data_IF_599521691295
#
_entry.id   IF_599521691295
#
_cell.length_a   1.000
_cell.length_b   1.000
_cell.length_c   1.000
_cell.angle_alpha   90.00
_cell.angle_beta   90.00
_cell.angle_gamma   90.00
#
_symmetry.space_group_name_H-M   'P 1'
#
loop_
_entity.id
_entity.type
_entity.pdbx_description
1 polymer ?
#
# COMPACT_ATOMS: atom_id res chain seq x y z
N UNK A 1 -32.38 6.01 7.00
CA UNK A 1 -32.08 5.98 5.84
C UNK A 1 -30.38 6.27 6.12
N UNK A 2 -29.77 4.87 5.85
CA UNK A 2 -28.11 5.19 6.35
C UNK A 2 -27.73 5.38 4.75
N UNK A 3 -26.46 6.97 5.11
CA UNK A 3 -26.28 7.07 3.86
C UNK A 3 -25.08 5.98 3.16
N UNK A 4 -24.85 6.29 1.87
CA UNK A 4 -24.04 5.78 0.79
C UNK A 4 -22.69 5.63 1.34
N UNK A 5 -22.24 6.16 2.18
CA UNK A 5 -20.99 6.71 3.13
C UNK A 5 -20.92 5.50 3.88
N UNK A 6 -21.87 5.48 5.15
CA UNK A 6 -21.69 4.62 6.10
C UNK A 6 -21.91 2.59 5.45
N UNK A 7 -22.47 2.56 4.31
CA UNK A 7 -22.37 1.47 3.83
C UNK A 7 -20.73 0.84 2.91
N UNK A 8 -20.14 2.13 2.36
CA UNK A 8 -18.80 2.04 2.06
C UNK A 8 -17.77 1.40 3.25
N UNK A 9 -18.18 2.89 4.58
CA UNK A 9 -16.90 2.17 5.39
C UNK A 9 -17.09 1.13 5.72
N UNK A 10 -18.51 0.71 6.01
CA UNK A 10 -18.81 -0.62 6.97
C UNK A 10 -18.68 -1.25 6.08
N UNK A 11 -18.53 -1.92 4.88
CA UNK A 11 -17.86 -2.92 4.13
C UNK A 11 -16.44 -2.78 4.01
N UNK A 12 -15.33 -1.78 3.58
CA UNK A 12 -14.40 -1.14 4.25
C UNK A 12 -13.82 -2.07 5.36
N UNK A 13 -13.88 -1.66 6.31
CA UNK A 13 -13.82 -1.98 7.85
C UNK A 13 -13.96 -3.43 7.57
N UNK A 14 -14.92 -4.16 7.44
CA UNK A 14 -14.99 -5.81 7.33
C UNK A 14 -14.20 -6.39 6.42
N UNK A 15 -13.42 -6.17 5.34
CA UNK A 15 -13.13 -6.71 4.33
C UNK A 15 -11.37 -6.41 5.07
N UNK A 16 -11.26 -4.79 5.35
CA UNK A 16 -9.92 -4.80 6.31
C UNK A 16 -9.65 -5.96 7.82
N UNK A 17 -10.71 -6.22 8.36
CA UNK A 17 -10.58 -7.00 9.75
C UNK A 17 -10.71 -8.23 9.12
N UNK A 18 -11.27 -8.94 8.09
CA UNK A 18 -11.37 -10.26 7.17
C UNK A 18 -10.00 -10.59 6.92
N UNK A 19 -9.15 -9.56 5.92
CA UNK A 19 -7.63 -10.03 5.73
C UNK A 19 -7.23 -10.02 6.55
N UNK A 20 -7.32 -8.52 7.87
CA UNK A 20 -5.90 -9.18 8.66
C UNK A 20 -6.22 -10.54 9.48
N UNK A 21 -7.20 -10.34 10.06
CA UNK A 21 -7.37 -11.77 10.75
C UNK A 21 -7.28 -12.93 9.97
N UNK A 22 -7.63 -12.97 8.58
CA UNK A 22 -6.87 -14.18 7.89
C UNK A 22 -5.52 -14.12 8.08
N UNK A 23 -4.80 -12.89 7.45
CA UNK A 23 -3.18 -12.98 7.57
C UNK A 23 -2.58 -13.07 8.88
N UNK A 24 -3.14 -13.16 10.28
CA UNK A 24 -2.96 -13.49 11.21
C UNK A 24 -3.01 -14.91 11.59
N UNK A 25 -3.98 -15.72 11.16
CA UNK A 25 -4.54 -16.69 10.93
C UNK A 25 -3.28 -17.74 10.51
N UNK A 26 -2.62 -16.98 9.31
CA UNK A 26 -1.63 -17.49 8.62
C UNK A 26 -0.22 -17.74 9.14
N UNK A 27 0.03 -17.02 9.77
CA UNK A 27 1.42 -16.65 10.46
C UNK A 27 1.84 -17.25 11.81
N UNK A 28 0.49 -18.18 12.20
CA UNK A 28 0.57 -19.28 13.72
C UNK A 28 1.46 -20.37 13.40
N UNK A 29 1.97 -20.70 12.52
CA UNK A 29 3.09 -21.74 12.24
C UNK A 29 4.85 -21.57 11.75
N UNK A 30 5.37 -21.37 12.56
CA UNK A 30 7.19 -20.68 12.82
C UNK A 30 7.65 -21.02 11.42
N UNK A 31 7.78 -21.86 11.02
CA UNK A 31 8.55 -22.32 9.53
C UNK A 31 8.15 -21.92 8.64
N UNK A 32 6.22 -21.40 8.59
CA UNK A 32 5.64 -20.63 7.56
C UNK A 32 6.06 -19.54 7.66
N UNK A 33 6.33 -18.97 8.98
CA UNK A 33 6.35 -17.65 9.81
C UNK A 33 7.56 -16.79 9.01
N UNK A 34 9.30 -17.38 8.70
CA UNK A 34 10.14 -16.66 8.52
C UNK A 34 9.90 -16.62 6.94
N UNK A 35 9.34 -18.25 6.11
CA UNK A 35 9.34 -17.86 4.87
C UNK A 35 7.81 -16.79 3.85
N UNK A 36 7.01 -16.65 5.30
CA UNK A 36 6.20 -15.55 4.44
C UNK A 36 7.16 -14.15 5.13
N UNK A 37 7.49 -14.02 6.09
CA UNK A 37 8.01 -12.71 6.44
C UNK A 37 9.31 -12.46 5.34
N UNK A 38 9.49 -13.24 5.00
CA UNK A 38 10.87 -13.01 3.50
C UNK A 38 10.03 -12.66 2.42
N UNK A 39 9.05 -13.61 2.26
CA UNK A 39 7.95 -13.06 0.80
C UNK A 39 7.11 -11.50 0.89
N UNK A 40 6.77 -11.43 1.81
CA UNK A 40 6.14 -9.85 2.49
C UNK A 40 7.59 -9.20 2.26
N UNK A 41 8.50 -9.14 2.80
CA UNK A 41 9.82 -8.15 2.97
C UNK A 41 10.05 -7.69 1.57
N UNK A 42 10.27 -8.93 0.34
CA UNK A 42 10.10 -8.54 -0.80
C UNK A 42 9.39 -8.14 -1.72
N UNK A 43 7.89 -8.44 -1.24
CA UNK A 43 6.84 -7.72 -2.08
C UNK A 43 7.02 -6.04 -1.26
N UNK A 44 7.49 -5.97 0.14
CA UNK A 44 7.16 -4.50 0.01
C UNK A 44 8.37 -3.86 0.01
N UNK A 45 9.58 -4.30 -0.10
CA UNK A 45 10.71 -3.29 -0.53
C UNK A 45 10.49 -3.29 -2.41
N UNK A 46 9.62 -4.12 -2.87
CA UNK A 46 9.13 -3.67 -4.30
C UNK A 46 8.28 -2.61 -4.03
N UNK A 47 7.05 -2.71 -3.80
CA UNK A 47 6.10 -1.83 -3.63
C UNK A 47 6.50 -0.27 -2.89
N UNK A 48 7.47 -0.16 -2.20
CA UNK A 48 7.79 1.08 -1.46
C UNK A 48 9.53 1.96 -2.24
N UNK A 49 10.14 0.51 -2.87
CA UNK A 49 10.93 1.22 -3.36
C UNK A 49 10.89 2.18 -4.51
N UNK A 50 10.27 2.74 -5.52
CA UNK A 50 10.21 3.49 -6.55
C UNK A 50 9.48 4.79 -5.54
N UNK A 51 9.49 4.75 -4.27
CA UNK A 51 9.08 5.80 -3.34
C UNK A 51 10.65 6.62 -2.55
N UNK A 52 11.38 5.73 -3.28
CA UNK A 52 12.93 6.41 -2.02
C UNK A 52 12.94 7.43 -2.71
N UNK A 53 13.03 7.70 -3.82
CA UNK A 53 12.91 9.40 -4.05
C UNK A 53 12.75 10.88 -2.97
N UNK A 54 11.75 10.10 -2.27
CA UNK A 54 11.04 11.44 -1.01
C UNK A 54 12.65 11.49 -0.05
N UNK A 55 13.83 10.25 -0.03
CA UNK A 55 14.67 10.60 0.97
C UNK A 55 15.50 10.37 0.17
N UNK A 56 16.21 10.46 -0.98
CA UNK A 56 17.31 10.70 -1.95
C UNK A 56 16.79 12.16 -2.58
N UNK A 57 16.34 12.59 -2.87
CA UNK A 57 16.22 13.53 -3.19
C UNK A 57 16.93 14.81 -2.84
N UNK A 58 17.87 15.47 -3.20
CA UNK A 58 18.76 17.01 -2.62
C UNK A 58 17.79 17.94 -2.23
N UNK A 59 16.93 17.73 -2.18
CA UNK A 59 15.74 19.45 -2.03
C UNK A 59 15.87 19.16 0.00
N UNK A 60 15.10 21.04 0.12
CA UNK A 60 15.47 21.22 1.23
C UNK A 60 14.17 19.97 2.18
N UNK A 61 14.65 19.93 3.79
CA UNK A 61 13.70 18.93 4.73
C UNK A 61 12.89 20.29 5.31
N UNK A 62 11.94 20.57 4.59
CA UNK A 62 11.09 21.57 4.71
C UNK A 62 9.95 20.58 5.10
N UNK A 63 8.68 21.54 5.71
CA UNK A 63 7.35 20.93 6.31
C UNK A 63 6.29 20.04 5.16
N UNK A 64 6.66 20.53 4.05
CA UNK A 64 6.48 20.10 2.55
C UNK A 64 7.06 18.22 2.47
N UNK A 65 7.65 18.20 2.45
CA UNK A 65 8.65 16.85 2.35
C UNK A 65 8.00 16.16 3.43
N UNK A 66 8.71 16.69 4.77
CA UNK A 66 8.35 15.97 5.79
C UNK A 66 6.92 15.50 5.62
N UNK A 67 5.31 16.16 5.50
CA UNK A 67 4.38 15.65 5.19
C UNK A 67 4.52 14.67 4.28
N UNK A 68 5.16 14.31 3.18
CA UNK A 68 5.20 13.20 1.77
C UNK A 68 5.50 12.16 2.70
N UNK A 69 6.75 12.30 3.65
CA UNK A 69 7.35 11.45 4.80
C UNK A 69 6.34 10.56 5.67
N UNK A 70 5.59 11.35 6.03
CA UNK A 70 4.53 10.77 6.82
C UNK A 70 3.40 10.16 6.14
N UNK A 71 3.31 10.47 4.78
CA UNK A 71 2.26 9.60 3.87
C UNK A 71 2.86 8.51 3.30
N UNK A 72 4.46 8.14 3.44
CA UNK A 72 5.28 7.25 3.39
C UNK A 72 4.57 5.71 3.44
N UNK A 73 4.05 5.46 4.32
CA UNK A 73 3.70 3.67 5.07
C UNK A 73 2.11 3.95 3.62
N UNK A 74 1.28 5.02 3.35
CA UNK A 74 0.06 4.54 2.32
C UNK A 74 0.45 4.95 0.87
N UNK A 75 1.96 5.83 0.36
CA UNK A 75 1.64 5.76 -0.61
C UNK A 75 1.71 4.94 -1.94
N UNK A 76 1.56 3.84 -1.38
CA UNK A 76 1.74 2.51 -2.84
C UNK A 76 -0.05 2.13 -3.30
N UNK A 77 -0.64 2.90 -2.36
CA UNK A 77 -1.97 3.34 -2.75
C UNK A 77 -2.81 4.51 -3.28
N UNK A 78 -1.71 5.39 -3.55
CA UNK A 78 -1.92 6.77 -3.72
C UNK A 78 -2.80 7.24 -4.92
N UNK A 79 -2.58 6.20 -5.92
CA UNK A 79 -3.54 6.06 -6.78
C UNK A 79 -4.95 6.30 -6.81
N UNK A 80 -5.49 5.05 -6.24
CA UNK A 80 -7.13 4.90 -5.70
C UNK A 80 -7.51 6.20 -4.76
N UNK A 81 -6.73 6.45 -3.96
CA UNK A 81 -6.91 7.52 -3.20
C UNK A 81 -6.99 8.55 -3.85
N UNK A 82 -6.61 9.35 -4.66
CA UNK A 82 -5.90 10.63 -5.71
C UNK A 82 -7.24 10.69 -7.01
N UNK A 83 -7.78 9.26 -7.05
CA UNK A 83 -8.58 9.26 -8.44
C UNK A 83 -9.96 9.32 -7.26
N UNK A 84 -10.27 8.67 -6.58
CA UNK A 84 -11.72 8.40 -6.22
C UNK A 84 -12.27 9.50 -5.20
N UNK A 85 -11.29 10.11 -4.41
CA UNK A 85 -11.82 11.12 -3.58
C UNK A 85 -10.93 12.80 -3.99
N UNK A 86 -11.74 13.54 -3.87
CA UNK A 86 -11.11 15.34 -4.29
C UNK A 86 -11.06 15.78 -2.84
N UNK A 87 -9.88 16.63 -2.77
CA UNK A 87 -9.08 17.36 -1.90
C UNK A 87 -10.13 17.51 -0.54
N UNK A 88 -11.56 17.79 -0.82
CA UNK A 88 -12.19 18.53 0.26
C UNK A 88 -12.38 17.22 1.51
N UNK A 89 -11.89 15.57 0.71
CA UNK A 89 -12.21 14.42 1.90
C UNK A 89 -10.90 14.13 1.80
N UNK A 90 -9.73 14.51 2.41
CA UNK A 90 -8.38 14.38 3.16
C UNK A 90 -8.95 13.11 4.20
N UNK A 91 -9.87 12.81 5.17
CA UNK A 91 -9.67 11.46 5.84
C UNK A 91 -10.01 10.59 5.23
N UNK A 92 -11.11 10.61 4.27
CA UNK A 92 -11.03 9.10 2.78
C UNK A 92 -9.99 9.00 2.03
N UNK A 93 -9.79 9.61 1.69
CA UNK A 93 -8.64 9.83 0.55
C UNK A 93 -7.47 8.88 1.11
N UNK A 94 -6.87 9.40 2.42
CA UNK A 94 -5.85 8.58 3.11
C UNK A 94 -6.56 7.52 3.94
N UNK A 95 -7.43 7.22 4.13
CA UNK A 95 -8.41 6.23 4.65
C UNK A 95 -8.20 4.68 3.28
N UNK A 96 -8.73 5.19 1.93
CA UNK A 96 -8.77 4.28 0.83
C UNK A 96 -7.41 4.22 0.11
N UNK A 97 -6.24 5.26 0.65
CA UNK A 97 -5.02 4.62 -0.10
C UNK A 97 -4.31 3.81 1.02
N UNK A 98 -4.77 4.05 2.39
CA UNK A 98 -4.03 3.02 3.55
C UNK A 98 -4.65 1.43 3.21
N UNK A 99 -5.73 1.59 2.92
CA UNK A 99 -6.35 0.19 2.64
C UNK A 99 -6.21 -0.28 1.44
N UNK A 100 -5.76 0.62 0.15
CA UNK A 100 -5.71 -0.07 -1.10
C UNK A 100 -4.04 -0.78 -0.98
N UNK A 101 -3.24 0.51 -0.35
CA UNK A 101 -1.61 -0.59 0.18
C UNK A 101 -1.56 -2.03 1.07
N UNK A 102 -2.93 -1.61 1.81
CA UNK A 102 -3.24 -3.30 2.97
C UNK A 102 -3.54 -4.46 2.05
N UNK A 103 -4.47 -3.55 0.76
CA UNK A 103 -4.62 -4.77 0.11
C UNK A 103 -4.04 -5.39 -0.81
N UNK A 104 -2.99 -4.52 -1.81
CA UNK A 104 -2.11 -4.62 -2.25
C UNK A 104 -0.44 -5.86 -1.56
N UNK A 105 -0.03 -5.07 -0.23
CA UNK A 105 0.18 -6.15 0.08
C UNK A 105 -0.08 -7.67 0.30
N UNK A 106 -0.83 -7.53 1.35
CA UNK A 106 -1.26 -8.95 1.97
C UNK A 106 -1.76 -9.77 0.37
N UNK A 107 -2.32 -9.42 -0.41
CA UNK A 107 -2.50 -9.82 -2.18
C UNK A 107 -1.34 -10.59 -2.51
N UNK A 108 -0.50 -9.29 -3.01
CA UNK A 108 0.83 -10.10 -3.30
C UNK A 108 1.64 -10.88 -2.53
N UNK A 109 2.00 -10.80 -1.32
CA UNK A 109 2.37 -11.38 -0.21
C UNK A 109 1.64 -12.55 -0.46
N UNK A 110 0.33 -12.73 -0.37
CA UNK A 110 -0.06 -14.47 -0.90
C UNK A 110 0.39 -14.62 -1.91
N UNK A 111 -0.10 -14.52 -3.07
CA UNK A 111 0.47 -14.13 -4.10
C UNK A 111 1.84 -15.63 -4.26
N UNK A 112 2.80 -14.62 -3.44
CA UNK A 112 3.94 -14.72 -3.82
C UNK A 112 4.13 -16.33 -2.24
N UNK A 113 3.19 -16.76 -1.26
CA UNK A 113 3.67 -17.73 -0.72
C UNK A 113 3.21 -19.00 -1.21
N UNK A 114 2.78 -19.11 -2.80
CA UNK A 114 2.28 -20.21 -3.17
C UNK A 114 3.68 -20.88 -4.06
N UNK A 115 4.40 -20.19 -4.25
CA UNK A 115 5.65 -20.90 -4.79
C UNK A 115 6.62 -19.71 -5.54
N UNK A 116 8.30 -20.15 -5.96
CA UNK A 116 9.05 -19.21 -6.62
C UNK A 116 8.92 -18.45 -7.65
N UNK A 117 7.81 -19.32 -8.72
CA UNK A 117 7.47 -18.45 -9.95
C UNK A 117 6.25 -17.73 -9.54
N UNK A 118 5.67 -17.87 -8.91
CA UNK A 118 4.22 -16.67 -8.16
C UNK A 118 4.91 -15.54 -6.98
N UNK A 119 6.34 -15.57 -6.18
CA UNK A 119 6.74 -14.18 -6.15
C UNK A 119 7.44 -13.69 -7.20
N UNK A 120 7.79 -14.54 -8.24
CA UNK A 120 8.20 -13.35 -9.20
C UNK A 120 7.28 -12.44 -9.68
N UNK A 121 6.59 -13.61 -10.25
CA UNK A 121 5.27 -12.55 -10.90
C UNK A 121 4.71 -11.03 -9.82
N UNK A 122 4.76 -11.22 -8.12
CA UNK A 122 4.45 -10.79 -7.36
C UNK A 122 4.94 -9.56 -6.85
N UNK A 123 6.00 -9.75 -7.62
CA UNK A 123 6.97 -8.47 -7.29
C UNK A 123 7.09 -7.87 -8.47
N UNK A 124 6.81 -8.65 -9.80
CA UNK A 124 6.71 -7.78 -11.14
C UNK A 124 6.08 -7.01 -10.76
N UNK A 125 4.75 -7.36 -10.82
CA UNK A 125 2.99 -7.13 -10.19
C UNK A 125 3.36 -5.58 -9.56
N UNK A 126 4.00 -6.17 -8.50
CA UNK A 126 4.34 -4.97 -7.04
C UNK A 126 5.36 -3.67 -7.99
N UNK A 127 6.03 -3.91 -8.99
CA UNK A 127 7.03 -3.06 -9.62
C UNK A 127 5.95 -2.40 -10.72
N UNK A 128 5.17 -3.26 -11.79
CA UNK A 128 4.66 -2.52 -12.35
C UNK A 128 3.29 -1.46 -12.06
N UNK A 129 2.93 -1.95 -10.46
CA UNK A 129 2.40 -0.84 -9.92
C UNK A 129 2.69 0.11 -9.14
N UNK A 130 3.51 0.05 -8.48
CA UNK A 130 4.09 1.24 -7.97
C UNK A 130 5.14 2.22 -8.98
N UNK A 131 5.89 1.84 -9.80
CA UNK A 131 6.67 2.75 -10.74
C UNK A 131 5.78 3.93 -10.88
N UNK A 132 4.19 3.50 -11.67
CA UNK A 132 3.58 5.04 -12.03
C UNK A 132 2.76 5.15 -11.34
N UNK A 133 2.30 4.83 -10.17
CA UNK A 133 2.46 5.38 -8.86
C UNK A 133 3.05 6.33 -7.94
N UNK A 134 4.26 6.33 -8.27
CA UNK A 134 5.63 6.60 -7.48
C UNK A 134 6.08 8.09 -8.81
N UNK A 135 5.93 7.84 -9.89
CA UNK A 135 5.97 8.56 -10.70
C UNK A 135 5.21 9.48 -10.86
N UNK A 136 3.76 9.68 -10.45
CA UNK A 136 2.24 10.46 -9.87
C UNK A 136 2.73 11.33 -8.97
N UNK A 137 2.68 10.39 -7.80
CA UNK A 137 3.45 11.39 -6.90
C UNK A 137 4.51 11.94 -7.07
N UNK A 138 5.23 11.30 -7.59
CA UNK A 138 6.78 12.85 -7.85
C UNK A 138 5.79 13.96 -8.41
N UNK A 139 5.38 13.61 -9.60
CA UNK A 139 4.74 14.76 -10.29
C UNK A 139 4.18 15.90 -9.29
N UNK A 140 3.45 15.31 -8.63
CA UNK A 140 2.16 15.93 -7.57
C UNK A 140 3.16 17.07 -6.41
N UNK A 141 4.42 16.09 -6.23
CA UNK A 141 5.51 16.21 -5.21
C UNK A 141 5.98 17.80 -5.46
N UNK A 142 6.05 18.15 -7.34
CA UNK A 142 6.96 18.79 -7.90
C UNK A 142 6.08 20.09 -8.53
N UNK A 143 4.73 20.02 -8.11
CA UNK A 143 3.47 21.65 -8.39
C UNK A 143 3.18 21.97 -7.28
#
# INVERSE_FOLDING_TARGET
MMSAFEIVTAIFGVVIAALVIWGIVRIINDRRRLRVARRAAAVAACLWLPFTWLVLTRGPWDSYRLTWIKMWPILPGFLPGALLFHPQQEALEFSTMAVTTLVLLLALTWLGCRGRGSLIAAVLVALLISIPTAMIAYTVYLS
#
